data_IF_180974799487
#
_entry.id   IF_180974799487
#
_cell.length_a   1.000
_cell.length_b   1.000
_cell.length_c   1.000
_cell.angle_alpha   90.00
_cell.angle_beta   90.00
_cell.angle_gamma   90.00
#
_symmetry.space_group_name_H-M   'P 1'
#
loop_
_entity.id
_entity.type
_entity.pdbx_description
1 polymer ?
#
# COMPACT_ATOMS: atom_id res chain seq x y z
N UNK A 1 -1.47 -13.49 7.04
CA UNK A 1 -1.68 -12.84 7.96
C UNK A 1 -0.69 -11.46 7.73
N UNK A 2 -0.96 -10.08 8.65
CA UNK A 2 -0.13 -8.70 8.06
C UNK A 2 1.21 -8.74 7.69
N UNK A 3 2.31 -9.35 7.76
CA UNK A 3 3.53 -9.37 7.44
C UNK A 3 3.50 -10.17 5.93
N UNK A 4 2.63 -11.26 5.62
CA UNK A 4 3.21 -11.67 4.40
C UNK A 4 2.08 -11.14 3.21
N UNK A 5 0.96 -9.70 3.81
CA UNK A 5 -0.04 -9.01 3.01
C UNK A 5 1.19 -8.06 2.47
N UNK A 6 2.43 -7.64 3.43
CA UNK A 6 3.21 -6.62 3.51
C UNK A 6 3.93 -6.78 2.09
N UNK A 7 4.27 -8.22 2.72
CA UNK A 7 5.77 -8.36 0.75
C UNK A 7 5.16 -8.36 -0.10
N UNK A 8 3.24 -9.11 0.10
CA UNK A 8 2.80 -9.24 -1.42
C UNK A 8 2.40 -7.67 -2.00
N UNK A 9 2.15 -6.70 -1.35
CA UNK A 9 2.18 -5.40 -1.63
C UNK A 9 3.41 -4.60 -2.13
N UNK A 10 4.55 -4.92 -1.47
CA UNK A 10 5.69 -4.81 -1.87
C UNK A 10 6.32 -5.05 -2.88
N UNK A 11 6.39 -6.43 -3.00
CA UNK A 11 6.60 -7.34 -4.42
C UNK A 11 5.80 -6.34 -5.48
N UNK A 12 4.78 -6.59 -5.36
CA UNK A 12 3.66 -5.94 -6.20
C UNK A 12 4.07 -4.31 -6.99
N UNK A 13 4.47 -3.48 -5.97
CA UNK A 13 4.84 -2.52 -6.32
C UNK A 13 6.50 -2.62 -6.77
N UNK A 14 7.04 -2.91 -6.16
CA UNK A 14 8.65 -3.35 -6.92
C UNK A 14 8.71 -3.48 -8.27
N UNK A 15 7.70 -4.99 -8.72
CA UNK A 15 7.21 -5.20 -10.05
C UNK A 15 7.24 -4.00 -10.99
N UNK A 16 6.06 -3.38 -10.42
CA UNK A 16 5.57 -2.37 -11.16
C UNK A 16 6.65 -0.92 -11.73
N UNK A 17 7.19 -0.90 -10.45
CA UNK A 17 8.71 0.08 -10.64
C UNK A 17 9.17 0.22 -11.53
N UNK A 18 10.14 -1.74 -11.51
CA UNK A 18 11.24 -2.14 -12.43
C UNK A 18 10.36 -1.99 -13.65
N UNK A 19 8.67 -2.16 -14.14
CA UNK A 19 8.79 -2.15 -15.29
C UNK A 19 7.32 -1.63 -15.60
N UNK A 20 7.32 -0.27 -15.47
CA UNK A 20 6.02 0.09 -15.73
C UNK A 20 5.01 0.07 -17.33
N UNK A 21 5.80 -0.94 -18.13
CA UNK A 21 4.59 -1.38 -19.35
C UNK A 21 4.13 -2.22 -19.15
N UNK A 22 4.03 -3.12 -18.00
CA UNK A 22 3.29 -4.06 -17.26
C UNK A 22 2.20 -3.48 -16.42
N UNK A 23 1.48 -2.20 -16.28
CA UNK A 23 1.04 -1.50 -15.63
C UNK A 23 -0.36 -1.64 -16.33
N UNK A 24 -1.07 -2.81 -15.87
CA UNK A 24 -2.51 -3.30 -15.96
C UNK A 24 -3.33 -2.48 -15.01
N UNK A 25 -4.18 -2.52 -14.91
CA UNK A 25 -5.48 -2.46 -14.22
C UNK A 25 -5.80 -3.73 -13.14
N UNK A 26 -5.40 -4.43 -13.40
CA UNK A 26 -5.48 -6.07 -12.12
C UNK A 26 -4.58 -5.85 -11.76
N UNK A 27 -3.32 -5.30 -12.25
CA UNK A 27 -2.04 -5.05 -11.23
C UNK A 27 -2.39 -3.88 -10.18
N UNK A 28 -3.08 -3.46 -10.53
CA UNK A 28 -3.14 -2.04 -9.68
C UNK A 28 -4.50 -2.42 -8.71
N UNK A 29 -5.46 -2.79 -9.36
CA UNK A 29 -6.63 -2.92 -8.47
C UNK A 29 -6.13 -4.74 -7.67
N UNK A 30 -5.32 -5.41 -7.66
CA UNK A 30 -4.74 -6.38 -6.85
C UNK A 30 -4.39 -5.65 -5.86
N UNK A 31 -3.51 -4.46 -5.96
CA UNK A 31 -2.16 -3.82 -4.75
C UNK A 31 -3.44 -2.76 -4.06
N UNK A 32 -4.62 -2.04 -4.15
CA UNK A 32 -5.51 -1.54 -3.76
C UNK A 32 -6.25 -2.81 -2.78
N UNK A 33 -6.69 -3.42 -3.18
CA UNK A 33 -7.15 -4.61 -2.71
C UNK A 33 -6.62 -5.41 -1.51
N UNK A 34 -5.15 -5.18 -1.57
CA UNK A 34 -4.19 -5.42 -0.43
C UNK A 34 -4.27 -4.23 0.52
N UNK A 35 -4.05 -3.32 0.30
CA UNK A 35 -3.91 -1.87 0.70
C UNK A 35 -4.97 -1.89 1.79
N UNK A 36 -5.91 -2.00 1.23
CA UNK A 36 -7.65 -2.08 2.16
C UNK A 36 -7.24 -3.20 3.65
N UNK A 37 -7.14 -3.94 3.15
CA UNK A 37 -6.90 -4.69 4.21
C UNK A 37 -6.18 -4.34 5.03
N UNK A 38 -5.41 -3.53 4.95
CA UNK A 38 -4.25 -3.01 6.04
C UNK A 38 -4.78 -1.91 6.43
N UNK A 39 -6.01 -0.85 5.44
CA UNK A 39 -6.53 0.34 6.37
C UNK A 39 -7.33 -0.33 7.29
N UNK A 40 -8.33 -1.32 7.05
CA UNK A 40 -9.21 -2.29 8.04
C UNK A 40 -8.48 -3.00 9.12
N UNK A 41 -7.50 -3.05 8.91
CA UNK A 41 -6.82 -4.09 10.41
C UNK A 41 -6.35 -2.85 10.97
N UNK A 42 -5.91 -1.64 10.66
CA UNK A 42 -5.47 -0.54 11.38
C UNK A 42 -7.00 0.17 12.46
N UNK A 43 -7.85 0.20 11.31
CA UNK A 43 -9.15 0.78 12.15
C UNK A 43 -9.39 -0.47 13.41
N UNK A 44 -9.96 -1.42 12.48
CA UNK A 44 -10.14 -2.54 13.58
C UNK A 44 -8.99 -2.88 15.19
N UNK A 45 -7.94 -2.58 15.13
CA UNK A 45 -7.05 -2.54 16.19
C UNK A 45 -7.14 -0.85 16.66
N UNK A 46 -7.40 0.25 16.05
CA UNK A 46 -7.56 1.27 17.09
C UNK A 46 -6.56 1.89 17.44
N UNK A 47 -5.33 1.65 16.92
CA UNK A 47 -4.00 2.09 17.07
C UNK A 47 -3.67 2.76 16.18
N UNK A 48 -2.26 3.87 16.44
CA UNK A 48 -1.80 4.54 15.07
C UNK A 48 -0.77 3.54 14.12
N UNK A 49 -0.48 2.40 14.73
CA UNK A 49 0.69 1.84 13.87
C UNK A 49 0.13 0.55 14.20
N UNK A 50 1.07 -0.72 13.23
CA UNK A 50 0.96 -2.20 13.11
C UNK A 50 1.51 -2.88 14.65
N UNK A 51 2.47 -2.07 14.86
CA UNK A 51 3.16 -1.84 16.42
C UNK A 51 2.16 -1.72 17.09
N UNK A 52 1.35 -0.98 17.23
CA UNK A 52 0.29 -0.80 18.51
C UNK A 52 0.38 1.06 18.70
N UNK A 53 1.29 1.21 19.99
CA UNK A 53 1.72 2.51 20.35
C UNK A 53 2.93 3.38 19.48
N UNK A 54 3.68 2.49 19.06
CA UNK A 54 4.63 2.94 17.93
C UNK A 54 5.04 2.19 17.01
N UNK A 55 5.98 2.47 16.04
CA UNK A 55 5.93 1.59 14.69
C UNK A 55 6.37 0.76 14.98
N UNK A 56 6.34 -0.63 14.57
CA UNK A 56 6.56 -1.90 14.82
C UNK A 56 7.04 -2.21 13.17
N UNK A 57 7.88 -3.62 12.68
CA UNK A 57 8.19 -4.02 11.47
C UNK A 57 7.68 -4.04 10.43
N UNK A 58 6.12 -4.27 10.49
CA UNK A 58 4.97 -3.73 9.36
C UNK A 58 5.41 -2.66 9.16
N UNK A 59 5.36 -1.67 9.87
CA UNK A 59 4.94 0.00 9.68
C UNK A 59 6.37 0.25 8.58
N UNK A 60 7.72 0.20 9.50
CA UNK A 60 8.92 0.49 8.69
C UNK A 60 8.76 -0.52 7.22
N UNK A 61 8.59 -1.42 6.65
CA UNK A 61 8.25 -2.42 5.91
C UNK A 61 7.60 -1.52 4.63
N UNK A 62 6.80 -1.05 4.86
CA UNK A 62 5.68 -0.52 4.07
C UNK A 62 5.84 0.96 4.06
N UNK A 63 6.44 1.82 4.92
CA UNK A 63 6.66 3.02 4.71
C UNK A 63 7.37 3.53 3.73
N UNK A 64 8.35 2.87 2.90
CA UNK A 64 8.85 3.42 2.07
C UNK A 64 8.07 3.36 0.74
N UNK A 65 7.09 2.30 0.29
CA UNK A 65 6.43 1.85 -0.78
C UNK A 65 5.09 3.09 -0.38
N UNK A 66 4.59 3.35 0.89
CA UNK A 66 4.06 4.40 1.01
C UNK A 66 3.91 5.94 0.40
N UNK A 67 5.20 6.33 0.94
CA UNK A 67 5.87 7.20 0.32
C UNK A 67 6.57 7.41 -1.31
N UNK A 68 6.55 6.34 -1.82
CA UNK A 68 6.42 6.00 -3.26
C UNK A 68 5.35 6.21 -3.97
N UNK A 69 3.93 5.74 -3.23
CA UNK A 69 2.66 5.53 -4.20
C UNK A 69 2.11 6.71 -4.75
N UNK A 70 2.78 7.84 -4.63
CA UNK A 70 2.11 8.81 -5.76
C UNK A 70 2.95 8.39 -6.82
N UNK A 71 3.90 7.68 -7.60
CA UNK A 71 4.19 7.33 -8.15
C UNK A 71 3.40 6.54 -9.19
N UNK A 72 2.30 5.86 -8.77
CA UNK A 72 1.04 5.61 -9.42
C UNK A 72 0.36 6.17 -10.29
N UNK A 73 0.09 7.42 -9.34
CA UNK A 73 -0.36 8.40 -9.98
C UNK A 73 0.11 9.06 -11.49
N UNK A 74 1.65 9.25 -10.54
CA UNK A 74 2.53 9.66 -12.31
C UNK A 74 2.28 9.26 -13.54
N UNK A 75 2.81 7.54 -13.24
CA UNK A 75 2.84 6.50 -14.34
C UNK A 75 1.51 5.79 -15.20
N UNK A 76 0.52 5.91 -14.01
CA UNK A 76 -0.67 5.74 -14.78
C UNK A 76 -1.95 6.54 -14.96
N UNK A 77 -1.49 8.06 -14.25
CA UNK A 77 -2.60 9.18 -14.42
C UNK A 77 -3.21 9.08 -12.92
N UNK A 78 -4.36 9.92 -12.68
CA UNK A 78 -4.82 10.26 -11.76
C UNK A 78 -6.55 9.00 -11.20
N UNK A 79 -6.68 8.14 -12.30
CA UNK A 79 -7.47 7.32 -12.12
C UNK A 79 -6.71 5.98 -11.12
N UNK A 80 -5.70 6.11 -10.72
CA UNK A 80 -4.68 5.16 -10.18
C UNK A 80 -4.26 5.89 -8.34
N UNK A 81 -5.05 7.27 -8.33
CA UNK A 81 -4.18 7.86 -6.99
C UNK A 81 -4.78 7.03 -6.02
N UNK A 82 -4.35 6.77 -5.17
CA UNK A 82 -3.95 6.47 -3.55
C UNK A 82 -5.59 7.53 -3.21
N UNK A 83 -6.33 8.04 -2.98
CA UNK A 83 -6.96 9.07 -2.16
C UNK A 83 -6.31 9.02 -0.68
N UNK A 84 -6.28 10.11 0.03
CA UNK A 84 -6.19 9.74 1.35
C UNK A 84 -7.34 10.11 1.66
N UNK A 85 -8.68 10.09 1.24
CA UNK A 85 -10.22 9.65 1.70
C UNK A 85 -10.34 7.95 1.69
N UNK A 86 -9.49 7.44 1.13
CA UNK A 86 -9.82 5.82 1.14
C UNK A 86 -8.71 4.93 2.02
N UNK A 87 -7.86 6.08 2.26
CA UNK A 87 -6.48 5.08 2.90
C UNK A 87 -6.58 6.56 4.42
N UNK A 88 -7.50 6.45 5.15
CA UNK A 88 -6.94 7.45 6.47
C UNK A 88 -6.20 7.46 7.58
N UNK A 89 -5.93 6.20 7.32
CA UNK A 89 -4.91 5.67 8.62
C UNK A 89 -3.42 5.10 8.27
N UNK A 90 -3.88 5.06 6.27
CA UNK A 90 -2.28 5.06 5.70
C UNK A 90 -1.67 5.43 5.18
#
# INVERSE_FOLDING_TARGET
GIPIIALQVINALYKLFLDPSNLDKQSVDNIIGELIVFEEELDARGKPFFGGERPGMVDYMMWPWCERSDLLRIMGGDRWSLSKQKFQKL
#
